data_IF_772813812025
#
_entry.id   IF_772813812025
#
_cell.length_a   1.000
_cell.length_b   1.000
_cell.length_c   1.000
_cell.angle_alpha   90.00
_cell.angle_beta   90.00
_cell.angle_gamma   90.00
#
_symmetry.space_group_name_H-M   'P 1'
#
loop_
_entity.id
_entity.type
_entity.pdbx_description
1 polymer ?
#
# COMPACT_ATOMS: atom_id res chain seq x y z
N UNK A 1 35.35 7.28 31.06
CA UNK A 1 35.77 6.43 29.96
C UNK A 1 34.99 5.11 29.62
N UNK A 2 34.57 4.54 28.65
CA UNK A 2 33.63 3.41 28.25
C UNK A 2 34.59 2.73 27.76
N UNK A 3 35.19 1.09 28.42
CA UNK A 3 35.91 0.29 27.51
C UNK A 3 35.16 -0.27 26.07
N UNK A 4 36.65 -0.38 25.82
CA UNK A 4 36.25 -1.27 24.20
C UNK A 4 35.41 -2.17 24.09
N UNK A 5 35.38 -3.18 24.87
CA UNK A 5 34.52 -3.78 25.27
C UNK A 5 32.72 -3.39 25.31
N UNK A 6 32.95 -1.97 25.72
CA UNK A 6 31.49 -1.74 26.04
C UNK A 6 31.06 -1.08 24.75
N UNK A 7 31.75 -0.45 23.67
CA UNK A 7 31.61 0.08 22.78
C UNK A 7 30.99 -1.10 21.87
N UNK A 8 31.91 -1.93 21.40
CA UNK A 8 31.70 -2.62 20.78
C UNK A 8 30.32 -3.44 20.98
N UNK A 9 29.65 -3.66 21.99
CA UNK A 9 28.76 -4.18 22.45
C UNK A 9 27.53 -3.03 22.15
N UNK A 10 27.34 -2.02 21.97
CA UNK A 10 27.10 -1.05 21.63
C UNK A 10 26.49 -0.72 19.96
N UNK A 11 27.56 -1.17 19.75
CA UNK A 11 27.95 -1.24 18.19
C UNK A 11 26.67 -2.53 17.47
N UNK A 12 27.03 -3.11 17.74
CA UNK A 12 26.34 -5.15 17.64
C UNK A 12 25.31 -4.26 17.72
N UNK A 13 24.66 -3.68 19.04
CA UNK A 13 23.21 -3.74 19.26
C UNK A 13 22.44 -2.32 18.48
N UNK A 14 23.40 -1.44 18.04
CA UNK A 14 22.70 -0.83 16.76
C UNK A 14 22.76 -1.27 15.51
N UNK A 15 23.81 -2.58 14.85
CA UNK A 15 23.49 -3.22 14.06
C UNK A 15 22.35 -3.98 13.99
N UNK A 16 21.81 -4.88 14.56
CA UNK A 16 20.58 -5.86 15.02
C UNK A 16 19.22 -4.49 14.85
N UNK A 17 19.61 -3.70 15.41
CA UNK A 17 18.66 -2.51 15.39
C UNK A 17 18.08 -1.90 13.58
N UNK A 18 19.05 -1.58 13.38
CA UNK A 18 19.41 -1.12 11.82
C UNK A 18 19.02 -2.37 11.32
N UNK A 19 19.53 -3.19 11.03
CA UNK A 19 18.57 -4.68 10.16
C UNK A 19 17.25 -5.19 10.63
N UNK A 20 16.71 -4.65 11.62
CA UNK A 20 15.39 -5.11 12.39
C UNK A 20 14.51 -4.04 11.25
N UNK A 21 15.13 -2.45 11.37
CA UNK A 21 14.50 -1.72 10.72
C UNK A 21 14.65 -1.65 9.27
N UNK A 22 15.65 -2.13 8.27
CA UNK A 22 15.70 -2.89 7.05
C UNK A 22 14.58 -4.26 6.80
N UNK A 23 14.44 -4.84 7.15
CA UNK A 23 13.53 -6.29 7.21
C UNK A 23 12.42 -5.67 7.37
N UNK A 24 11.81 -4.65 8.48
CA UNK A 24 10.49 -4.17 8.33
C UNK A 24 10.01 -3.10 7.58
N UNK A 25 11.20 -2.79 7.10
CA UNK A 25 10.68 -1.86 5.62
C UNK A 25 10.63 -2.47 4.30
N UNK A 26 11.25 -3.55 4.35
CA UNK A 26 11.07 -4.32 3.14
C UNK A 26 9.57 -4.92 2.94
N UNK A 27 9.23 -5.17 4.54
CA UNK A 27 7.65 -6.13 4.79
C UNK A 27 7.01 -5.02 4.17
N UNK A 28 7.08 -3.75 4.64
CA UNK A 28 5.74 -2.28 4.05
C UNK A 28 6.63 -2.42 2.41
N UNK A 29 7.22 -2.44 1.84
CA UNK A 29 7.41 -2.45 0.62
C UNK A 29 6.28 -3.37 -0.19
N UNK A 30 6.69 -4.70 0.35
CA UNK A 30 5.83 -6.02 -0.25
C UNK A 30 4.48 -5.70 0.12
N UNK A 31 3.87 -5.27 1.09
CA UNK A 31 2.52 -4.94 1.62
C UNK A 31 2.06 -4.07 0.69
N UNK A 32 2.87 -2.89 0.75
CA UNK A 32 2.33 -1.42 -0.89
C UNK A 32 2.21 -2.11 -2.22
N UNK A 33 2.71 -2.96 -2.46
CA UNK A 33 2.93 -3.92 -3.89
C UNK A 33 1.69 -4.39 -4.11
N UNK A 34 1.39 -5.32 -2.85
CA UNK A 34 0.56 -5.92 -2.85
C UNK A 34 -1.17 -5.19 -2.95
N UNK A 35 -1.37 -4.20 -2.43
CA UNK A 35 -2.17 -3.15 -2.17
C UNK A 35 -2.49 -2.40 -3.55
N UNK A 36 -0.70 -2.10 -3.97
CA UNK A 36 -1.06 -1.38 -5.54
C UNK A 36 -2.12 -2.64 -6.36
N UNK A 37 -1.24 -4.00 -6.42
CA UNK A 37 -1.67 -4.89 -7.19
C UNK A 37 -3.59 -5.28 -7.08
N UNK A 38 -4.04 -4.58 -5.87
CA UNK A 38 -5.68 -5.09 -6.05
C UNK A 38 -6.01 -3.88 -6.21
N UNK A 39 -5.78 -2.64 -5.92
CA UNK A 39 -6.07 -1.54 -6.47
C UNK A 39 -6.06 -1.63 -8.08
N UNK A 40 -5.05 -1.85 -9.08
CA UNK A 40 -5.22 -2.37 -10.38
C UNK A 40 -6.21 -3.53 -10.38
N UNK A 41 -6.44 -4.58 -10.51
CA UNK A 41 -7.06 -5.37 -10.47
C UNK A 41 -8.71 -4.78 -10.19
N UNK A 42 -8.89 -4.11 -9.22
CA UNK A 42 -10.47 -3.32 -9.27
C UNK A 42 -10.43 -2.52 -10.45
N UNK A 43 -9.45 -1.81 -10.65
CA UNK A 43 -9.92 -0.68 -11.55
C UNK A 43 -9.72 -1.06 -12.79
N UNK A 44 -9.27 -2.47 -12.72
CA UNK A 44 -9.90 -3.31 -14.55
C UNK A 44 -11.27 -4.01 -14.75
N UNK A 45 -11.35 -4.57 -12.76
CA UNK A 45 -13.13 -4.63 -12.89
C UNK A 45 -13.86 -3.62 -13.29
N UNK A 46 -13.72 -2.35 -12.67
CA UNK A 46 -14.68 -1.36 -13.05
C UNK A 46 -14.57 -0.79 -14.43
N UNK A 47 -13.25 -1.04 -15.37
CA UNK A 47 -13.44 -1.00 -16.48
C UNK A 47 -14.22 -1.64 -17.33
N UNK A 48 -14.57 -2.75 -17.10
CA UNK A 48 -15.26 -3.92 -17.40
C UNK A 48 -16.66 -3.77 -17.06
N UNK A 49 -17.38 -3.26 -15.97
CA UNK A 49 -18.22 -3.02 -15.98
C UNK A 49 -18.84 -1.94 -16.34
N UNK A 50 -17.92 -0.94 -16.54
CA UNK A 50 -18.45 0.33 -17.24
C UNK A 50 -18.59 0.03 -18.70
N UNK A 51 -18.19 -0.84 -20.01
CA UNK A 51 -17.80 -1.22 -20.91
C UNK A 51 -19.77 -2.43 -20.58
N UNK A 52 -19.69 -3.06 -20.05
CA UNK A 52 -21.41 -3.79 -19.66
C UNK A 52 -22.11 -2.63 -19.78
N UNK A 53 -22.19 -1.51 -18.90
CA UNK A 53 -22.99 -0.94 -18.87
C UNK A 53 -23.45 0.25 -20.27
N UNK A 54 -22.12 0.44 -21.02
CA UNK A 54 -22.49 0.97 -22.20
C UNK A 54 -22.94 -0.04 -23.38
N UNK A 55 -22.81 -1.44 -23.59
CA UNK A 55 -23.82 -2.94 -23.63
C UNK A 55 -25.10 -2.73 -23.40
N UNK A 56 -25.93 -1.88 -22.07
CA UNK A 56 -26.89 -2.15 -21.85
C UNK A 56 -27.57 -0.91 -22.11
N UNK A 57 -27.20 0.17 -22.97
CA UNK A 57 -27.71 0.79 -23.73
C UNK A 57 -29.01 0.61 -24.48
N UNK A 58 -29.92 1.21 -24.49
CA UNK A 58 -31.38 1.07 -25.25
C UNK A 58 -31.30 1.58 -26.66
N UNK A 59 -29.62 2.24 -27.41
CA UNK A 59 -29.78 2.89 -28.48
C UNK A 59 -30.10 1.98 -29.74
N UNK A 60 -31.43 2.72 -30.78
CA UNK A 60 -31.82 2.23 -31.62
C UNK A 60 -33.10 1.05 -31.42
N UNK A 61 -32.99 0.75 -30.71
CA UNK A 61 -34.27 -0.36 -29.88
C UNK A 61 -35.61 -0.02 -29.54
N UNK A 62 -36.76 -0.78 -30.03
CA UNK A 62 -38.01 -0.45 -29.50
C UNK A 62 -37.95 -1.49 -28.45
N UNK A 63 -38.28 -1.06 -27.12
CA UNK A 63 -38.70 -2.07 -26.14
C UNK A 63 -40.10 -1.88 -25.73
N UNK A 64 -40.00 -3.11 -25.21
CA UNK A 64 -41.80 -2.85 -24.57
C UNK A 64 -41.06 -2.51 -22.99
N UNK A 65 -42.60 -2.42 -22.23
CA UNK A 65 -42.48 -1.36 -21.31
C UNK A 65 -41.49 -2.32 -19.59
N UNK A 66 -42.03 -3.81 -20.07
CA UNK A 66 -41.06 -4.33 -19.10
C UNK A 66 -40.04 -4.91 -19.67
N UNK A 67 -39.17 -4.88 -20.81
CA UNK A 67 -38.19 -5.25 -21.23
C UNK A 67 -37.15 -3.72 -20.42
N UNK A 68 -38.21 -2.32 -20.70
CA UNK A 68 -37.52 -1.31 -20.28
C UNK A 68 -37.23 -1.17 -18.56
N UNK A 69 -38.31 -1.48 -17.90
CA UNK A 69 -37.80 -1.89 -16.60
C UNK A 69 -36.78 -2.61 -16.43
N UNK A 70 -36.66 -3.92 -17.24
CA UNK A 70 -35.81 -4.93 -16.89
C UNK A 70 -34.13 -4.50 -17.30
N UNK A 71 -33.93 -3.35 -18.27
CA UNK A 71 -32.86 -2.91 -18.69
C UNK A 71 -32.27 -1.77 -17.43
N UNK A 72 -33.57 -1.02 -17.36
CA UNK A 72 -33.20 -0.24 -15.61
C UNK A 72 -32.46 -0.90 -14.80
N UNK A 73 -33.00 -1.98 -14.28
CA UNK A 73 -32.23 -2.79 -12.93
C UNK A 73 -31.57 -3.45 -13.17
N UNK A 74 -30.69 -3.73 -14.81
CA UNK A 74 -29.86 -4.77 -15.06
C UNK A 74 -28.33 -3.23 -15.00
N UNK A 75 -28.70 -2.11 -15.22
CA UNK A 75 -28.10 -0.70 -15.18
C UNK A 75 -28.06 -0.78 -13.59
N UNK A 76 -28.63 -0.56 -12.91
CA UNK A 76 -29.29 -0.06 -11.38
C UNK A 76 -27.95 -0.93 -10.68
N UNK A 77 -28.11 -1.87 -10.73
CA UNK A 77 -27.16 -2.98 -10.14
C UNK A 77 -25.72 -2.97 -10.62
N UNK A 78 -25.25 -2.78 -11.86
CA UNK A 78 -24.18 -2.71 -12.77
C UNK A 78 -22.97 -1.13 -12.02
N UNK A 79 -24.22 0.01 -11.97
CA UNK A 79 -23.78 1.07 -11.20
C UNK A 79 -23.38 1.13 -9.50
N UNK A 80 -24.37 -0.07 -9.32
CA UNK A 80 -24.11 0.16 -7.91
C UNK A 80 -22.80 -0.63 -7.57
N UNK A 81 -22.38 -1.68 -8.13
CA UNK A 81 -21.55 -2.64 -8.31
C UNK A 81 -20.23 -1.32 -8.55
N UNK A 82 -19.55 -0.50 -9.46
CA UNK A 82 -19.06 0.18 -9.72
C UNK A 82 -18.86 0.83 -8.16
N UNK A 83 -19.76 1.52 -7.72
CA UNK A 83 -19.77 2.87 -6.34
C UNK A 83 -19.29 1.50 -5.36
N UNK A 84 -19.29 0.51 -5.19
CA UNK A 84 -19.17 -0.05 -4.24
C UNK A 84 -17.52 -0.97 -4.84
N UNK A 85 -17.27 -0.83 -5.68
CA UNK A 85 -15.33 -0.77 -6.41
C UNK A 85 -14.93 0.49 -5.63
N UNK A 86 -15.35 1.64 -6.11
CA UNK A 86 -15.09 2.58 -6.21
C UNK A 86 -14.31 3.14 -4.38
N UNK A 87 -16.07 2.69 -3.22
CA UNK A 87 -15.47 3.00 -2.23
C UNK A 87 -14.39 2.12 -1.64
N UNK A 88 -14.35 0.79 -1.82
CA UNK A 88 -12.78 -0.45 -1.94
C UNK A 88 -11.67 0.53 -2.26
N UNK A 89 -11.52 1.20 -3.29
CA UNK A 89 -10.35 1.57 -3.93
C UNK A 89 -9.97 2.67 -2.91
N UNK A 90 -11.05 4.06 -2.23
CA UNK A 90 -10.73 4.87 -1.34
C UNK A 90 -9.91 4.01 0.09
N UNK A 91 -10.73 2.96 -0.04
CA UNK A 91 -10.47 2.17 1.45
C UNK A 91 -8.57 1.58 1.07
N UNK A 92 -7.90 1.04 -0.08
CA UNK A 92 -7.00 0.82 -0.37
C UNK A 92 -5.46 2.23 -0.04
N UNK A 93 -6.57 2.96 -0.64
CA UNK A 93 -5.54 4.08 -0.64
C UNK A 93 -5.08 5.27 0.64
N UNK A 94 -6.03 4.78 1.96
CA UNK A 94 -6.07 5.31 2.77
C UNK A 94 -5.13 4.23 3.89
N UNK A 95 -5.01 2.71 2.97
CA UNK A 95 -4.30 1.79 4.01
C UNK A 95 -3.15 2.09 3.20
N UNK A 96 -2.78 2.49 1.94
CA UNK A 96 -1.60 2.79 1.79
C UNK A 96 -0.77 4.13 1.96
N UNK A 97 -1.63 5.36 2.75
CA UNK A 97 -1.52 6.62 3.11
C UNK A 97 -0.59 6.44 4.55
N UNK A 98 -1.68 5.28 5.57
CA UNK A 98 -1.18 4.96 6.68
C UNK A 98 0.24 4.04 6.43
N UNK A 99 0.63 3.05 5.45
CA UNK A 99 1.53 2.41 5.72
C UNK A 99 3.01 3.30 5.55
N UNK A 100 2.69 4.31 4.20
CA UNK A 100 3.72 5.30 3.92
C UNK A 100 4.05 6.19 5.49
N UNK A 101 2.99 6.48 5.90
CA UNK A 101 3.17 7.01 7.25
C UNK A 101 4.61 6.21 8.08
N UNK A 102 3.47 4.81 8.37
CA UNK A 102 4.90 3.95 8.87
C UNK A 102 6.02 3.88 8.69
N UNK A 103 6.38 3.68 7.12
CA UNK A 103 7.93 3.67 6.47
C UNK A 103 8.38 4.69 6.62
N UNK A 104 8.19 5.89 6.83
CA UNK A 104 9.40 7.29 6.77
C UNK A 104 9.29 7.00 8.10
N UNK A 105 8.66 6.61 9.21
CA UNK A 105 8.85 6.77 10.84
C UNK A 105 10.26 5.71 10.97
N UNK A 106 9.72 4.52 10.14
CA UNK A 106 11.58 3.03 9.97
C UNK A 106 12.56 3.61 9.38
N UNK A 107 12.03 4.61 8.47
CA UNK A 107 13.47 5.37 7.67
C UNK A 107 13.92 5.97 8.22
N UNK A 108 13.81 6.98 9.11
CA UNK A 108 13.71 7.90 10.49
C UNK A 108 15.08 7.24 11.13
N UNK A 109 14.05 5.51 11.84
CA UNK A 109 14.89 5.37 12.63
C UNK A 109 16.17 4.39 12.36
N UNK A 110 15.75 3.71 11.40
CA UNK A 110 17.01 3.03 10.62
C UNK A 110 18.26 3.98 9.90
N UNK A 111 18.26 5.14 9.76
CA UNK A 111 19.17 6.41 9.73
C UNK A 111 20.04 6.59 10.73
N UNK A 112 18.74 6.61 12.22
CA UNK A 112 19.30 7.06 13.42
C UNK A 112 20.36 6.16 13.78
N UNK A 113 19.79 4.75 13.85
CA UNK A 113 20.86 3.36 14.38
C UNK A 113 22.01 3.57 13.26
N UNK A 114 21.94 3.50 12.02
CA UNK A 114 22.87 4.00 11.12
C UNK A 114 24.20 4.76 11.50
N UNK A 115 23.74 5.87 12.48
CA UNK A 115 24.50 6.76 12.31
C UNK A 115 25.05 6.67 13.81
N UNK A 116 24.27 5.75 14.76
CA UNK A 116 25.09 5.57 15.78
C UNK A 116 26.02 4.90 15.77
N UNK A 117 25.71 3.65 15.08
CA UNK A 117 27.11 2.77 14.53
C UNK A 117 27.79 2.99 14.23
N UNK A 118 27.92 3.45 13.02
CA UNK A 118 29.26 4.93 12.61
C UNK A 118 29.98 5.70 13.24
N UNK A 119 29.32 5.94 14.48
CA UNK A 119 29.46 7.07 15.51
C UNK A 119 30.31 6.00 16.34
N UNK A 120 30.04 4.84 17.10
CA UNK A 120 30.92 3.74 17.81
C UNK A 120 31.96 3.18 16.69
N UNK A 121 31.47 2.73 15.57
CA UNK A 121 32.70 2.51 14.83
C UNK A 121 34.22 3.46 14.45
N UNK A 122 34.05 4.60 14.13
CA UNK A 122 34.90 5.51 14.33
C UNK A 122 35.55 5.94 15.61
N UNK A 123 34.68 5.39 16.99
CA UNK A 123 35.58 5.45 18.11
C UNK A 123 36.55 4.19 18.61
N UNK A 124 36.04 2.63 17.74
CA UNK A 124 36.98 1.93 17.59
C UNK A 124 38.35 2.23 17.14
N UNK A 125 38.31 2.31 15.96
CA UNK A 125 38.89 2.99 14.86
C UNK A 125 40.25 3.91 15.97
N UNK A 126 39.66 5.00 16.59
CA UNK A 126 40.71 5.97 17.27
C UNK A 126 41.11 5.75 18.60
N UNK A 127 40.85 4.44 19.31
CA UNK A 127 41.54 3.60 20.51
C UNK A 127 42.88 2.55 19.82
#
# INVERSE_FOLDING_TARGET
MHSLTRIKVLQRRCTVFHSQCESILLRYQDEDRGLQAEEEAILEQIAGLKLLLDTLRAENRQLSREEIYTLLRKQSIVRRQIKDLELQIIQIQEKRSELEKKREEFQKKSKYWLRKEGNYQRWIIRQ
#
